data_IF_616866294433
#
_entry.id   IF_616866294433
#
_cell.length_a   1.000
_cell.length_b   1.000
_cell.length_c   1.000
_cell.angle_alpha   90.00
_cell.angle_beta   90.00
_cell.angle_gamma   90.00
#
_symmetry.space_group_name_H-M   'P 1'
#
loop_
_entity.id
_entity.type
_entity.pdbx_description
1 polymer ?
#
# COMPACT_ATOMS: atom_id res chain seq x y z
N UNK A 1 28.81 -21.13 -16.82
CA UNK A 1 27.46 -20.96 -15.82
C UNK A 1 26.99 -19.73 -15.14
N UNK A 2 25.36 -19.44 -15.06
CA UNK A 2 25.43 -18.57 -15.21
C UNK A 2 24.99 -17.32 -14.27
N UNK A 3 25.20 -16.03 -14.95
CA UNK A 3 25.47 -14.57 -14.63
C UNK A 3 24.10 -14.00 -13.55
N UNK A 4 24.41 -13.45 -12.15
CA UNK A 4 23.44 -12.86 -11.18
C UNK A 4 23.93 -11.98 -10.74
N UNK A 5 24.55 -10.91 -11.53
CA UNK A 5 24.71 -10.04 -11.09
C UNK A 5 24.02 -8.91 -9.82
N UNK A 6 25.40 -8.71 -9.23
CA UNK A 6 24.58 -7.42 -8.20
C UNK A 6 23.97 -6.41 -8.14
N UNK A 7 23.14 -6.05 -7.43
CA UNK A 7 22.26 -5.64 -6.73
C UNK A 7 22.38 -3.92 -6.68
N UNK A 8 23.03 -3.04 -7.68
CA UNK A 8 23.34 -2.16 -8.19
C UNK A 8 21.64 -1.05 -7.83
N UNK A 9 20.98 -1.46 -6.59
CA UNK A 9 20.52 0.40 -6.46
C UNK A 9 21.00 1.40 -7.11
N UNK A 10 20.45 1.42 -8.52
CA UNK A 10 20.73 3.11 -9.13
C UNK A 10 19.91 3.61 -8.25
N UNK A 11 19.29 4.63 -7.62
CA UNK A 11 18.83 5.57 -7.03
C UNK A 11 18.82 6.39 -7.96
N UNK A 12 17.78 6.15 -9.19
CA UNK A 12 17.86 7.42 -10.15
C UNK A 12 17.17 8.82 -9.15
N UNK A 13 17.76 9.90 -8.89
CA UNK A 13 17.82 10.82 -8.42
C UNK A 13 17.20 12.16 -9.33
N UNK A 14 15.70 12.38 -9.01
CA UNK A 14 15.44 13.31 -10.10
C UNK A 14 15.81 14.75 -9.26
N UNK A 15 16.28 15.27 -10.14
CA UNK A 15 16.57 16.87 -9.71
C UNK A 15 15.54 17.59 -8.72
N UNK A 16 14.59 16.84 -8.58
CA UNK A 16 13.48 17.44 -7.64
C UNK A 16 13.62 17.08 -5.94
N UNK A 17 14.37 16.27 -5.56
CA UNK A 17 14.80 15.56 -4.32
C UNK A 17 13.33 15.31 -3.50
N UNK A 18 12.40 14.95 -4.53
CA UNK A 18 11.60 13.51 -4.06
C UNK A 18 12.51 12.29 -3.68
N UNK A 19 12.54 11.92 -3.16
CA UNK A 19 13.40 10.33 -2.51
C UNK A 19 12.40 9.60 -2.78
N UNK A 20 11.62 8.95 -3.67
CA UNK A 20 10.82 8.23 -4.43
C UNK A 20 11.44 6.85 -4.05
N UNK A 21 11.64 6.38 -2.21
CA UNK A 21 12.28 4.89 -1.95
C UNK A 21 11.03 4.11 -3.44
N UNK A 22 12.02 2.96 -3.54
CA UNK A 22 11.18 1.58 -4.56
C UNK A 22 9.88 1.56 -3.45
N UNK A 23 9.71 1.61 -2.37
CA UNK A 23 8.97 1.43 -1.56
C UNK A 23 7.74 2.19 -1.66
N UNK A 24 7.90 3.16 -2.37
CA UNK A 24 6.64 4.46 -2.17
C UNK A 24 5.78 4.03 -2.80
N UNK A 25 4.60 4.03 -1.80
CA UNK A 25 3.05 3.66 -2.25
C UNK A 25 2.72 4.13 -3.45
N UNK A 26 2.50 2.92 -4.48
CA UNK A 26 1.93 3.10 -5.75
C UNK A 26 0.55 3.33 -5.69
N UNK A 27 0.34 4.82 -5.88
CA UNK A 27 -1.15 5.50 -5.84
C UNK A 27 -2.38 4.69 -6.45
N UNK A 28 -1.84 3.91 -7.65
CA UNK A 28 -2.68 2.94 -7.79
C UNK A 28 -2.99 1.77 -7.40
N UNK A 29 -2.29 0.84 -6.77
CA UNK A 29 -2.42 -0.16 -5.93
C UNK A 29 -3.06 0.16 -5.08
N UNK A 30 -3.11 1.20 -4.45
CA UNK A 30 -4.45 2.42 -3.30
C UNK A 30 -5.23 2.33 -3.80
N UNK A 31 -5.81 3.40 -4.41
CA UNK A 31 -7.00 3.13 -5.37
C UNK A 31 -7.48 1.94 -5.49
N UNK A 32 -7.05 1.24 -6.10
CA UNK A 32 -7.46 -0.54 -6.23
C UNK A 32 -8.37 -0.85 -5.17
N UNK A 33 -7.00 -0.92 -4.15
CA UNK A 33 -7.91 -1.45 -2.13
C UNK A 33 -8.71 -0.50 -2.41
N UNK A 34 -9.07 0.80 -2.27
CA UNK A 34 -10.08 1.70 -1.82
C UNK A 34 -11.07 0.67 -3.11
N UNK A 35 -11.31 0.98 -3.86
CA UNK A 35 -12.23 0.56 -4.87
C UNK A 35 -12.66 -0.98 -4.51
N UNK A 36 -11.55 -1.62 -4.54
CA UNK A 36 -11.83 -2.74 -4.43
C UNK A 36 -13.10 -3.13 -2.24
N UNK A 37 -12.61 -2.25 -1.08
CA UNK A 37 -13.42 -2.23 -0.24
C UNK A 37 -14.39 -1.65 -0.22
N UNK A 38 -14.70 -0.68 -1.28
CA UNK A 38 -16.33 0.22 -1.66
C UNK A 38 -16.90 -0.59 -2.48
N UNK A 39 -16.66 -1.66 -2.97
CA UNK A 39 -17.89 -2.49 -3.63
C UNK A 39 -17.66 -3.62 -2.70
N UNK A 40 -17.48 -4.11 -1.82
CA UNK A 40 -17.14 -4.69 -1.06
C UNK A 40 -17.86 -4.42 0.21
N UNK A 41 -18.24 -3.54 0.60
CA UNK A 41 -18.95 -2.93 1.95
C UNK A 41 -19.23 -1.21 1.43
N UNK A 42 -20.36 -1.63 0.08
CA UNK A 42 -21.27 -0.47 0.07
C UNK A 42 -21.94 0.44 0.98
N UNK A 43 -22.14 -0.08 2.33
CA UNK A 43 -22.48 0.87 3.20
C UNK A 43 -21.75 1.60 3.88
N UNK A 44 -20.58 1.52 3.60
CA UNK A 44 -19.35 2.49 4.13
C UNK A 44 -18.61 3.54 3.09
N UNK A 45 -18.97 5.03 3.88
CA UNK A 45 -18.40 5.85 2.84
C UNK A 45 -16.96 5.23 2.52
N UNK A 46 -16.54 6.26 1.66
CA UNK A 46 -14.88 6.36 1.28
C UNK A 46 -14.10 6.47 2.26
N UNK A 47 -14.69 7.77 2.68
CA UNK A 47 -13.70 8.15 3.59
C UNK A 47 -13.43 6.97 5.40
N UNK A 48 -14.63 6.88 5.71
CA UNK A 48 -14.61 5.65 6.39
C UNK A 48 -13.14 4.30 5.82
N UNK A 49 -14.03 4.20 4.92
CA UNK A 49 -12.66 2.77 4.58
C UNK A 49 -11.56 3.38 4.35
N UNK A 50 -11.31 4.67 3.56
CA UNK A 50 -9.76 5.48 4.30
C UNK A 50 -9.21 5.58 5.59
N UNK A 51 -9.95 5.61 6.86
CA UNK A 51 -10.00 5.76 7.88
C UNK A 51 -9.58 4.16 8.57
N UNK A 52 -9.90 3.28 7.74
CA UNK A 52 -9.90 2.16 7.99
C UNK A 52 -8.91 1.29 8.16
N UNK A 53 -7.97 1.56 6.65
CA UNK A 53 -6.89 1.64 5.73
C UNK A 53 -5.73 2.09 6.85
N UNK A 54 -5.78 3.21 7.13
CA UNK A 54 -5.07 3.92 7.62
C UNK A 54 -4.72 3.14 9.26
N UNK A 55 -5.59 2.72 10.09
CA UNK A 55 -5.88 1.99 11.37
C UNK A 55 -5.30 0.79 11.10
N UNK A 56 -5.05 0.29 10.13
CA UNK A 56 -4.96 -1.20 9.95
C UNK A 56 -2.92 -0.74 9.76
N UNK A 57 -3.29 0.48 8.95
CA UNK A 57 -1.28 0.99 8.76
C UNK A 57 -0.67 1.03 9.99
N UNK A 58 -1.30 1.61 10.93
CA UNK A 58 -1.42 1.98 12.71
C UNK A 58 -0.68 0.96 13.27
N UNK A 59 -1.99 -0.35 13.05
CA UNK A 59 -1.09 -1.59 14.15
C UNK A 59 -0.31 -2.67 13.31
N UNK A 60 -0.20 -2.35 11.76
CA UNK A 60 0.89 -2.84 11.28
C UNK A 60 2.03 -1.92 11.41
N UNK A 61 2.69 -1.30 12.35
CA UNK A 61 4.01 -0.27 12.64
C UNK A 61 4.18 0.64 12.05
N UNK A 62 3.16 1.07 11.14
CA UNK A 62 3.05 2.57 10.39
C UNK A 62 3.18 2.16 8.63
N UNK A 63 3.48 1.06 8.34
CA UNK A 63 3.82 0.73 7.11
C UNK A 63 2.14 -0.35 6.52
N UNK A 64 2.11 -0.38 5.42
CA UNK A 64 1.59 -1.86 4.63
C UNK A 64 2.27 -2.51 3.77
N UNK A 65 3.21 -1.69 3.33
CA UNK A 65 4.00 -2.93 2.42
C UNK A 65 4.64 -4.01 3.25
N UNK A 66 4.93 -5.33 2.34
CA UNK A 66 4.79 -6.31 2.85
C UNK A 66 3.98 -7.69 3.44
N UNK A 67 2.55 -6.95 3.67
CA UNK A 67 1.22 -7.32 3.63
C UNK A 67 0.15 -7.67 2.44
N UNK A 68 0.10 -8.91 2.05
CA UNK A 68 -0.61 -9.09 0.97
C UNK A 68 -2.03 -8.14 1.12
N UNK A 69 -2.52 -8.09 -0.66
CA UNK A 69 -3.40 -6.77 -0.84
C UNK A 69 -5.02 -7.67 0.31
N UNK A 70 -4.64 -9.02 0.02
CA UNK A 70 -6.13 -9.94 0.75
C UNK A 70 -6.30 -9.42 2.15
N UNK A 71 -5.12 -9.54 2.99
CA UNK A 71 -4.46 -9.56 4.03
C UNK A 71 -5.19 -7.69 4.78
N UNK A 72 -4.70 -6.71 3.69
CA UNK A 72 -4.80 -5.58 4.39
C UNK A 72 -6.82 -5.65 3.91
N UNK A 73 -7.15 -6.20 3.04
CA UNK A 73 -8.42 -5.93 2.62
C UNK A 73 -9.18 -6.66 3.37
N UNK A 74 -9.00 -8.32 4.36
CA UNK A 74 -9.28 -8.67 5.17
C UNK A 74 -9.34 -7.46 7.13
N UNK A 75 -8.23 -7.23 7.34
CA UNK A 75 -8.23 -6.71 8.24
C UNK A 75 -8.65 -5.02 8.53
N UNK A 76 -9.27 -4.82 7.26
CA UNK A 76 -10.00 -3.06 7.12
C UNK A 76 -11.51 -3.99 6.96
N UNK A 77 -11.78 -5.18 6.85
CA UNK A 77 -13.06 -5.40 7.04
C UNK A 77 -13.39 -5.96 8.34
N UNK A 78 -12.59 -6.28 9.07
CA UNK A 78 -12.88 -6.45 10.54
C UNK A 78 -12.73 -5.11 11.36
N UNK A 79 -12.45 -4.04 10.63
CA UNK A 79 -12.20 -2.70 11.63
C UNK A 79 -13.64 -1.90 10.78
N UNK A 80 -14.13 -2.06 9.95
CA UNK A 80 -15.14 -1.77 9.40
C UNK A 80 -16.83 -2.17 9.86
#
# INVERSE_FOLDING_TARGET
>A
ENSLQKTSTCSSVNPSGVFVSPYALNLSSFTKLIKRLQERHPEFSRDKIVEAVQEVRKINKGVLSGLAISSIEEKTSDIL
#
